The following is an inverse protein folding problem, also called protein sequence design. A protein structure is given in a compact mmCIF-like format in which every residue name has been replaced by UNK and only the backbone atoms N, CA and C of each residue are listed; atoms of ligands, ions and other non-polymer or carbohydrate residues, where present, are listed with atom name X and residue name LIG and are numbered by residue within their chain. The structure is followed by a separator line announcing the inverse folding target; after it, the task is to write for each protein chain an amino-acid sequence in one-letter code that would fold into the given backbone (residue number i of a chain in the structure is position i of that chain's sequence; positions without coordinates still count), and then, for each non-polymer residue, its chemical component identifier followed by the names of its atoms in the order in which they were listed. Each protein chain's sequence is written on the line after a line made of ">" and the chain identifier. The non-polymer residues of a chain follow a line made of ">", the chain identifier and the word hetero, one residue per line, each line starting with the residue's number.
data_IF_195379444866
#
_entry.id   IF_195379444866
#
_cell.length_a   1.000
_cell.length_b   1.000
_cell.length_c   1.000
_cell.angle_alpha   90.00
_cell.angle_beta   90.00
_cell.angle_gamma   90.00
#
_symmetry.space_group_name_H-M   'P 1'
#
loop_
_entity.id
_entity.type
_entity.pdbx_description
1 polymer ?
#
# COMPACT_ATOMS: atom_id res chain seq x y z
N UNK A 1 -6.08 20.08 -14.60
CA UNK A 1 -5.78 19.21 -12.98
C UNK A 1 -6.52 20.31 -12.23
N UNK A 2 -7.93 20.27 -11.93
CA UNK A 2 -8.43 21.31 -10.72
C UNK A 2 -7.63 22.11 -9.86
N UNK A 3 -6.68 23.74 -9.40
CA UNK A 3 -5.84 23.36 -8.70
C UNK A 3 -6.38 23.23 -7.53
N UNK A 4 -7.66 23.42 -6.76
CA UNK A 4 -8.32 23.08 -5.47
C UNK A 4 -8.16 21.41 -5.49
N UNK A 5 -8.06 20.72 -5.97
CA UNK A 5 -7.75 18.73 -6.26
C UNK A 5 -6.58 18.68 -4.74
N UNK A 6 -7.40 17.45 -4.09
CA UNK A 6 -6.42 17.26 -2.94
C UNK A 6 -5.27 16.82 -3.77
N UNK A 7 -4.04 16.72 -2.62
CA UNK A 7 -2.35 16.52 -2.91
C UNK A 7 -2.25 15.10 -3.71
N UNK A 8 -3.01 14.25 -3.21
CA UNK A 8 -3.01 12.90 -4.00
C UNK A 8 -3.15 12.65 -5.03
N UNK A 9 -4.73 14.02 -5.90
CA UNK A 9 -4.77 13.35 -7.12
C UNK A 9 -3.49 14.05 -8.02
N UNK A 10 -3.49 15.66 -7.67
CA UNK A 10 -2.21 15.95 -8.14
C UNK A 10 -0.87 14.62 -8.23
N UNK A 11 -0.49 14.29 -7.32
CA UNK A 11 0.81 13.07 -7.36
C UNK A 11 0.24 12.03 -7.99
N UNK A 12 -1.29 11.34 -8.09
CA UNK A 12 -1.34 10.55 -8.61
C UNK A 12 -1.37 10.91 -10.56
N UNK A 13 -2.00 12.25 -10.93
CA UNK A 13 -1.90 12.69 -12.12
C UNK A 13 -0.53 12.77 -12.62
N UNK A 14 0.57 13.45 -12.11
CA UNK A 14 1.99 13.71 -12.01
C UNK A 14 2.75 12.44 -12.57
N UNK A 15 2.00 11.12 -11.93
CA UNK A 15 2.27 10.11 -11.91
C UNK A 15 2.04 9.26 -13.59
N UNK A 16 0.25 9.06 -13.36
CA UNK A 16 0.31 8.06 -14.36
C UNK A 16 0.01 8.42 -15.85
N UNK A 17 -0.32 10.33 -15.86
CA UNK A 17 -0.83 11.36 -16.84
C UNK A 17 0.50 11.78 -17.69
N UNK A 18 1.51 11.70 -17.39
CA UNK A 18 3.06 12.01 -17.70
C UNK A 18 3.96 11.34 -17.65
N UNK A 19 4.97 11.09 -18.42
CA UNK A 19 6.21 9.59 -18.83
C UNK A 19 6.77 9.30 -17.92
N UNK A 20 6.40 9.67 -16.66
CA UNK A 20 7.15 9.26 -15.51
C UNK A 20 6.27 7.54 -15.10
N UNK A 21 5.17 7.44 -15.67
CA UNK A 21 4.61 6.17 -15.46
C UNK A 21 3.58 5.88 -16.25
N UNK A 22 3.63 6.56 -17.72
CA UNK A 22 2.18 6.69 -18.23
C UNK A 22 2.58 4.95 -18.91
N UNK A 23 1.30 4.42 -19.00
CA UNK A 23 1.61 2.67 -19.68
C UNK A 23 0.14 2.65 -20.43
N UNK A 24 0.18 2.48 -22.04
CA UNK A 24 -0.83 2.42 -22.95
C UNK A 24 -2.05 1.64 -22.49
N UNK A 25 -1.47 0.57 -21.76
CA UNK A 25 -2.41 -0.39 -21.25
C UNK A 25 -2.71 -0.04 -19.91
N UNK A 26 -2.55 0.76 -18.85
CA UNK A 26 -2.94 1.15 -17.47
C UNK A 26 -4.20 1.95 -17.77
N UNK A 27 -5.10 1.58 -17.36
CA UNK A 27 -6.46 2.18 -16.56
C UNK A 27 -5.99 3.41 -16.32
N UNK A 28 -5.66 3.80 -15.34
CA UNK A 28 -5.17 4.60 -15.02
C UNK A 28 -4.56 5.95 -15.51
N UNK A 29 -3.48 5.84 -16.72
CA UNK A 29 -3.04 5.94 -17.58
C UNK A 29 -4.25 6.75 -18.69
N UNK A 30 -5.51 6.02 -18.86
CA UNK A 30 -6.33 6.10 -19.75
C UNK A 30 -7.45 6.68 -19.59
N UNK A 31 -8.43 5.54 -19.33
CA UNK A 31 -9.56 5.72 -18.78
C UNK A 31 -10.34 6.00 -17.29
N UNK A 32 -9.57 5.38 -16.63
CA UNK A 32 -9.37 4.61 -15.13
C UNK A 32 -10.34 4.07 -14.49
N UNK A 33 -10.70 3.80 -13.65
CA UNK A 33 -11.86 2.71 -13.21
C UNK A 33 -12.87 2.19 -13.46
N UNK A 34 -13.06 1.01 -13.93
CA UNK A 34 -14.43 0.59 -14.72
C UNK A 34 -15.64 0.11 -13.50
N UNK A 35 -16.70 0.69 -13.43
CA UNK A 35 -17.85 0.36 -12.56
C UNK A 35 -17.83 -1.19 -11.90
N UNK A 36 -18.05 -1.32 -13.39
CA UNK A 36 -17.99 -3.38 -12.62
C UNK A 36 -16.94 -3.66 -11.79
N UNK A 37 -15.83 -3.26 -11.79
CA UNK A 37 -14.32 -3.56 -10.91
C UNK A 37 -14.80 -3.17 -9.84
N UNK A 38 -15.50 -1.99 -9.83
CA UNK A 38 -15.31 -1.41 -8.31
C UNK A 38 -16.54 -2.25 -7.60
N UNK A 39 -17.83 -2.75 -8.33
CA UNK A 39 -18.57 -3.57 -7.31
C UNK A 39 -17.82 -4.54 -6.71
N UNK A 40 -16.70 -5.71 -7.44
CA UNK A 40 -16.13 -7.05 -7.07
C UNK A 40 -15.48 -6.05 -5.68
N UNK A 41 -14.48 -5.32 -5.86
CA UNK A 41 -13.27 -4.81 -4.97
C UNK A 41 -14.42 -4.48 -4.17
N UNK A 42 -15.28 -3.44 -3.86
CA UNK A 42 -15.96 -3.29 -2.37
C UNK A 42 -16.76 -3.94 -1.90
N UNK A 43 -16.79 -5.45 -2.37
CA UNK A 43 -17.43 -6.87 -1.76
C UNK A 43 -16.08 -7.76 -1.46
N UNK A 44 -15.17 -7.22 -1.53
CA UNK A 44 -13.71 -8.68 -1.31
C UNK A 44 -13.78 -8.24 -0.24
N UNK A 45 -13.51 -9.24 0.59
CA UNK A 45 -12.74 -9.26 2.26
C UNK A 45 -11.37 -9.52 2.20
N UNK A 46 -10.28 -8.72 1.99
CA UNK A 46 -9.12 -8.82 1.59
C UNK A 46 -8.44 -9.26 2.77
N UNK A 47 -9.00 -8.86 4.13
CA UNK A 47 -8.45 -8.71 5.20
C UNK A 47 -8.78 -9.93 6.42
N UNK A 48 -9.72 -10.64 5.73
CA UNK A 48 -10.41 -11.59 6.92
C UNK A 48 -9.47 -12.57 7.74
N UNK A 49 -8.39 -12.99 6.76
CA UNK A 49 -7.41 -14.29 6.98
C UNK A 49 -6.40 -13.87 7.71
N UNK A 50 -5.72 -12.31 7.42
CA UNK A 50 -4.73 -12.04 7.23
C UNK A 50 -3.81 -12.43 8.48
N UNK A 51 -4.86 -12.94 9.26
CA UNK A 51 -3.87 -13.10 10.65
C UNK A 51 -3.04 -14.27 10.68
N UNK A 52 -3.69 -15.70 9.55
CA UNK A 52 -3.38 -16.88 9.48
C UNK A 52 -2.10 -16.85 8.76
N UNK A 53 -1.56 -15.93 8.07
CA UNK A 53 -0.14 -15.76 7.39
C UNK A 53 0.93 -15.99 8.26
N UNK A 54 1.64 -17.30 7.77
CA UNK A 54 2.86 -17.83 8.38
C UNK A 54 3.74 -17.16 8.07
N UNK A 55 3.79 -16.87 6.74
CA UNK A 55 5.01 -16.45 6.22
C UNK A 55 5.43 -15.16 6.41
N UNK A 56 6.87 -14.73 5.99
CA UNK A 56 7.33 -13.40 6.46
C UNK A 56 7.14 -12.32 5.56
N UNK A 57 6.02 -11.21 6.36
CA UNK A 57 5.14 -10.39 5.61
C UNK A 57 6.29 -8.49 5.97
N UNK A 58 6.77 -7.77 5.05
CA UNK A 58 7.10 -6.42 4.87
C UNK A 58 5.37 -5.64 4.46
N UNK A 59 5.16 -5.04 5.16
CA UNK A 59 4.15 -3.84 4.84
C UNK A 59 4.99 -2.55 4.59
N UNK A 60 4.75 -1.69 3.28
CA UNK A 60 5.79 -0.79 2.92
C UNK A 60 4.36 0.17 3.09
N UNK A 61 4.75 1.92 2.94
CA UNK A 61 4.09 2.58 2.77
C UNK A 61 4.81 3.86 2.64
N UNK A 62 4.61 5.41 1.96
CA UNK A 62 4.98 6.68 2.17
C UNK A 62 4.38 7.21 3.12
N UNK A 63 4.94 7.73 3.99
CA UNK A 63 4.44 8.62 5.06
C UNK A 63 3.39 9.84 4.67
N UNK A 64 3.15 10.21 3.70
CA UNK A 64 2.36 11.12 2.75
C UNK A 64 1.59 10.60 1.92
N UNK A 65 1.64 9.19 1.91
CA UNK A 65 0.44 8.38 0.83
C UNK A 65 -0.70 8.51 1.79
N UNK A 66 -1.80 8.85 0.84
CA UNK A 66 -3.24 9.03 1.71
C UNK A 66 -4.19 7.96 2.07
N UNK A 67 -3.13 6.91 0.97
CA UNK A 67 -3.58 5.34 1.40
C UNK A 67 -2.78 4.58 2.30
N UNK A 68 -1.59 5.06 3.15
CA UNK A 68 -1.72 4.17 4.39
C UNK A 68 -2.12 4.06 5.40
N UNK A 69 -3.19 4.67 5.90
CA UNK A 69 -4.29 3.78 6.61
C UNK A 69 -4.68 2.44 7.04
N UNK A 70 -4.74 2.10 5.11
CA UNK A 70 -5.15 0.82 4.70
C UNK A 70 -3.70 -0.44 4.91
N UNK A 71 -2.50 0.13 4.51
CA UNK A 71 -1.17 -0.68 4.91
C UNK A 71 -1.24 -0.80 6.71
N UNK A 72 -1.33 0.26 7.63
CA UNK A 72 -1.65 0.63 8.93
C UNK A 72 -2.66 -0.84 9.41
N UNK A 73 -3.81 -0.50 8.78
CA UNK A 73 -5.05 -1.66 9.05
C UNK A 73 -4.52 -2.87 9.00
N UNK A 74 -3.94 -3.54 7.96
CA UNK A 74 -3.81 -4.73 7.68
C UNK A 74 -2.55 -4.87 8.24
N UNK A 75 -1.79 -4.28 8.23
CA UNK A 75 -0.17 -4.75 9.71
C UNK A 75 -0.91 -5.43 10.88
N UNK A 76 -1.78 -4.32 11.55
CA UNK A 76 -2.68 -4.82 13.08
C UNK A 76 -3.16 -5.41 13.03
N UNK A 77 -4.54 -5.86 11.73
CA UNK A 77 -4.92 -7.03 11.59
C UNK A 77 -4.28 -8.27 11.26
N UNK A 78 -3.09 -8.42 10.55
CA UNK A 78 -2.24 -9.67 10.67
C UNK A 78 -1.58 -9.77 12.24
N UNK A 79 -1.29 -8.72 12.82
CA UNK A 79 0.07 -8.81 14.03
C UNK A 79 -1.46 -9.52 15.12
N UNK A 80 -2.68 -8.70 15.39
CA UNK A 80 -3.65 -8.25 16.20
C UNK A 80 -4.49 -9.16 16.06
N UNK A 81 -4.62 -9.04 15.07
CA UNK A 81 -6.62 -9.83 14.88
C UNK A 81 -7.04 -8.64 15.18
N UNK A 82 -6.99 -7.44 15.01
CA UNK A 82 -7.53 -6.25 14.90
C UNK A 82 -7.57 -4.96 14.54
N UNK A 83 -8.06 -4.09 14.00
CA UNK A 83 -7.69 -2.90 13.75
C UNK A 83 -8.85 -1.56 13.93
N UNK A 84 -8.50 -0.85 14.26
CA UNK A 84 -9.05 0.08 14.78
C UNK A 84 -10.01 0.77 13.65
N UNK A 85 -11.16 1.22 13.47
CA UNK A 85 -12.49 1.53 12.53
C UNK A 85 -12.67 0.52 11.93
N UNK A 86 -12.60 -0.34 12.16
CA UNK A 86 -12.71 -2.46 11.35
C UNK A 86 -13.63 -3.33 12.83
N UNK A 87 -14.76 -3.74 12.01
CA UNK A 87 -15.78 -4.20 12.92
C UNK A 87 -15.38 -5.55 13.42
N UNK A 88 -14.82 -6.40 12.52
CA UNK A 88 -14.09 -7.31 12.20
C UNK A 88 -12.82 -8.02 13.33
N UNK A 89 -12.90 -9.23 13.94
CA UNK A 89 -11.77 -9.47 15.26
C UNK A 89 -11.46 -10.72 15.22
N UNK A 90 -10.07 -11.06 14.53
CA UNK A 90 -9.29 -12.38 14.58
C UNK A 90 -8.97 -12.40 15.45
N UNK A 91 -8.22 -13.93 15.89
CA UNK A 91 -7.19 -13.97 17.14
C UNK A 91 -5.60 -13.61 16.56
N UNK A 92 -4.86 -13.18 17.39
CA UNK A 92 -3.55 -12.66 16.75
C UNK A 92 -2.39 -13.80 16.04
N UNK A 93 -2.06 -13.04 15.40
CA UNK A 93 -0.90 -14.12 14.77
C UNK A 93 -0.15 -14.82 15.40
N UNK A 94 0.18 -16.46 15.21
CA UNK A 94 0.90 -17.16 15.46
C UNK A 94 2.67 -16.61 15.75
N UNK A 95 2.99 -15.99 14.67
CA UNK A 95 4.01 -15.73 14.64
C UNK A 95 4.03 -14.06 13.99
N UNK A 96 4.21 -13.29 14.80
CA UNK A 96 3.99 -11.82 14.89
C UNK A 96 5.53 -10.99 14.56
N UNK A 97 6.60 -12.07 15.46
CA UNK A 97 7.94 -11.09 14.96
C UNK A 97 8.54 -10.89 13.43
N UNK A 98 7.68 -12.16 12.69
CA UNK A 98 8.32 -12.04 11.23
C UNK A 98 6.92 -10.79 10.34
N UNK A 99 6.64 -10.11 11.06
CA UNK A 99 5.60 -9.06 9.95
C UNK A 99 6.25 -7.74 10.74
N UNK A 100 6.51 -6.70 9.92
CA UNK A 100 7.22 -5.44 10.01
C UNK A 100 6.11 -4.84 8.72
N UNK A 101 6.05 -3.03 9.71
CA UNK A 101 5.61 -2.20 8.99
C UNK A 101 6.96 -1.62 9.12
N UNK A 102 6.92 -0.77 7.71
CA UNK A 102 7.59 0.92 7.59
C UNK A 102 7.39 1.74 6.63
N UNK A 103 6.97 2.76 7.09
CA UNK A 103 6.71 3.93 6.94
C UNK A 103 7.97 4.66 6.76
N UNK A 104 7.67 5.08 5.16
CA UNK A 104 8.88 5.56 5.07
C UNK A 104 8.95 7.29 4.39
N UNK A 105 9.45 8.02 5.65
CA UNK A 105 9.47 9.59 6.05
C UNK A 105 9.47 10.19 4.35
N UNK A 106 8.52 11.10 4.67
CA UNK A 106 8.54 11.99 3.16
C UNK A 106 7.85 11.78 2.02
N UNK A 107 7.65 9.99 1.75
CA UNK A 107 7.65 9.83 0.63
C UNK A 107 5.96 9.68 0.45
N UNK A 108 5.48 10.21 -0.69
CA UNK A 108 4.30 9.91 -1.30
C UNK A 108 3.87 8.21 -1.85
N UNK A 109 2.40 7.99 -2.46
CA UNK A 109 2.10 6.80 -2.73
C UNK A 109 2.64 6.38 -3.91
N UNK A 110 3.36 7.63 -4.67
CA UNK A 110 3.93 7.16 -6.10
C UNK A 110 5.25 7.12 -6.24
N UNK A 111 5.89 8.02 -5.03
CA UNK A 111 7.22 8.04 -4.86
C UNK A 111 7.91 5.77 -4.78
N UNK A 112 6.88 5.45 -3.93
CA UNK A 112 7.42 3.83 -4.62
C UNK A 112 7.27 2.90 -5.12
N UNK A 113 6.89 3.57 -6.20
CA UNK A 113 6.97 3.20 -7.53
C UNK A 113 7.84 2.93 -8.15
N UNK A 114 8.83 3.85 -8.00
CA UNK A 114 9.72 4.31 -9.01
C UNK A 114 10.95 5.12 -7.95
N UNK A 115 11.00 5.05 -7.12
CA UNK A 115 11.40 5.79 -6.29
C UNK A 115 11.71 7.85 -5.66
N UNK A 116 10.99 8.12 -6.79
CA UNK A 116 10.63 9.50 -6.53
C UNK A 116 11.79 10.25 -7.16
N UNK A 117 11.86 11.54 -6.91
CA UNK A 117 13.43 12.23 -6.76
C UNK A 117 14.25 12.18 -6.04
N UNK A 118 13.69 11.66 -4.84
CA UNK A 118 14.89 11.60 -3.44
C UNK A 118 14.98 10.04 -3.34
N UNK A 119 15.09 9.22 -4.46
CA UNK A 119 14.87 7.94 -4.17
C UNK A 119 14.52 7.36 -2.69
N UNK A 120 12.85 6.85 -2.73
CA UNK A 120 12.25 6.49 -1.57
C UNK A 120 12.42 5.52 -1.15
N UNK A 121 12.91 4.62 -2.12
CA UNK A 121 12.59 3.38 -1.79
C UNK A 121 14.04 3.06 -1.24
N UNK A 122 13.68 1.86 0.02
CA UNK A 122 14.86 2.34 0.98
C UNK A 122 15.70 0.13 0.45
N UNK A 123 16.08 0.10 -0.55
CA UNK A 123 16.50 -1.30 -1.26
C UNK A 123 17.54 -2.42 -0.09
N UNK A 124 18.36 -1.37 0.66
CA UNK A 124 19.33 -2.03 1.64
C UNK A 124 17.89 -2.90 2.75
N UNK A 125 17.16 -2.68 3.32
CA UNK A 125 16.13 -2.86 4.01
C UNK A 125 15.63 -3.97 3.30
N UNK A 126 14.80 -3.71 2.16
CA UNK A 126 14.28 -4.83 1.29
C UNK A 126 15.04 -6.02 1.06
N UNK A 127 16.64 -5.82 0.88
CA UNK A 127 17.05 -6.72 0.61
C UNK A 127 17.51 -7.54 1.95
N UNK A 128 17.96 -7.21 2.88
CA UNK A 128 18.18 -7.34 4.47
C UNK A 128 16.86 -8.00 4.54
N UNK A 129 15.28 -7.70 4.83
CA UNK A 129 14.54 -8.48 4.86
C UNK A 129 14.12 -10.23 4.39
N UNK A 130 14.45 -10.09 2.80
CA UNK A 130 14.31 -10.84 1.52
C UNK A 130 15.30 -11.70 2.41
N UNK A 131 16.75 -11.66 2.94
CA UNK A 131 18.13 -12.31 3.14
C UNK A 131 17.45 -13.12 4.46
N UNK A 132 17.42 -12.98 5.38
CA UNK A 132 16.73 -13.11 6.54
C UNK A 132 15.25 -14.09 6.11
N UNK A 133 14.80 -13.92 5.20
CA UNK A 133 13.45 -14.62 5.37
C UNK A 133 13.35 -15.52 4.13
N UNK A 134 14.17 -15.66 3.78
CA UNK A 134 14.37 -16.73 2.32
C UNK A 134 15.64 -17.90 2.59
#
# INVERSE_FOLDING_TARGET
>A
MPPQAPRFVHDYHAYYKTPRGYHVRSGNSNDGWRIIGTQAYSNARFLYYINEIHSAVLVMHGEKAHSRYFGEAAYHYMVDGKAEGYNFIGKPNPNPENKQLLIIPGATHCDLYDGGEENYIPWDTLAAFFDKNM
#
